data_IF_874460947238
#
_entry.id   IF_874460947238
#
_cell.length_a   1.000
_cell.length_b   1.000
_cell.length_c   1.000
_cell.angle_alpha   90.00
_cell.angle_beta   90.00
_cell.angle_gamma   90.00
#
_symmetry.space_group_name_H-M   'P 1'
#
loop_
_entity.id
_entity.type
_entity.pdbx_description
1 polymer ?
#
# COMPACT_ATOMS: atom_id res chain seq x y z
N UNK A 1 -3.09 6.58 -17.06
CA UNK A 1 -3.45 8.15 -17.25
C UNK A 1 -2.66 8.61 -16.93
N UNK A 2 -1.88 9.38 -17.13
CA UNK A 2 -0.84 10.70 -16.61
C UNK A 2 -1.49 11.51 -15.26
N UNK A 3 -2.86 12.41 -15.61
CA UNK A 3 -3.29 12.57 -14.87
C UNK A 3 -3.75 12.46 -13.31
N UNK A 4 -4.13 11.03 -13.31
CA UNK A 4 -4.29 10.08 -12.29
C UNK A 4 -3.41 9.60 -11.50
N UNK A 5 -1.93 9.73 -11.94
CA UNK A 5 -1.05 9.34 -11.34
C UNK A 5 -0.13 10.91 -10.56
N UNK A 6 -0.57 11.39 -11.24
CA UNK A 6 -0.34 12.88 -10.40
C UNK A 6 -1.62 13.48 -9.07
N UNK A 7 -2.28 12.65 -9.61
CA UNK A 7 -3.69 12.88 -8.81
C UNK A 7 -3.14 12.41 -7.21
N UNK A 8 -2.49 11.24 -8.00
CA UNK A 8 -2.46 10.47 -6.25
C UNK A 8 -0.58 10.91 -5.89
N UNK A 9 0.08 11.15 -6.72
CA UNK A 9 1.36 11.75 -6.18
C UNK A 9 0.83 13.11 -5.23
N UNK A 10 0.30 13.61 -5.40
CA UNK A 10 -0.54 14.85 -4.36
C UNK A 10 -1.27 14.49 -3.44
N UNK A 11 -1.99 13.28 -3.32
CA UNK A 11 -2.82 12.83 -2.34
C UNK A 11 -1.74 12.25 -1.29
N UNK A 12 -0.60 11.94 -1.57
CA UNK A 12 0.60 11.46 -1.12
C UNK A 12 1.33 12.06 -0.13
N UNK A 13 1.91 13.38 -1.14
CA UNK A 13 1.81 14.80 -0.44
C UNK A 13 1.18 15.41 0.52
N UNK A 14 -0.03 15.33 0.67
CA UNK A 14 -1.00 15.60 1.52
C UNK A 14 -1.09 14.56 2.95
N UNK A 15 -0.66 13.41 2.18
CA UNK A 15 -0.12 12.38 3.55
C UNK A 15 1.21 13.12 4.37
N UNK A 16 2.05 13.17 3.90
CA UNK A 16 3.36 13.60 4.20
C UNK A 16 3.54 15.02 4.72
N UNK A 17 2.83 15.88 4.39
CA UNK A 17 2.65 17.24 4.99
C UNK A 17 1.81 17.04 6.16
N UNK A 18 0.30 16.14 6.23
CA UNK A 18 -0.15 15.88 7.45
C UNK A 18 0.46 15.22 8.48
N UNK A 19 1.68 14.57 8.32
CA UNK A 19 2.44 13.98 9.76
C UNK A 19 3.30 14.88 9.98
N UNK A 20 3.99 15.48 8.89
CA UNK A 20 5.29 16.42 9.60
C UNK A 20 4.02 17.97 10.29
N UNK A 21 2.85 17.65 10.69
CA UNK A 21 2.29 18.78 11.32
C UNK A 21 2.11 20.28 10.69
N UNK A 22 1.92 20.50 9.24
CA UNK A 22 2.19 21.41 8.64
C UNK A 22 0.83 22.28 9.32
N UNK A 23 0.67 23.69 9.24
CA UNK A 23 -0.59 24.29 9.93
C UNK A 23 -1.62 24.17 8.71
N UNK A 24 -1.11 24.53 7.40
CA UNK A 24 -1.77 24.82 6.65
C UNK A 24 -3.02 22.95 5.96
N UNK A 25 -1.90 22.19 6.11
CA UNK A 25 -2.31 20.78 5.72
C UNK A 25 -3.38 19.97 7.04
N UNK A 26 -4.25 20.55 7.59
CA UNK A 26 -4.95 19.38 9.02
C UNK A 26 -5.62 18.51 8.36
N UNK A 27 -6.00 18.49 6.78
CA UNK A 27 -6.64 17.61 6.05
C UNK A 27 -6.33 16.55 5.54
N UNK A 28 -4.41 16.85 5.38
CA UNK A 28 -4.04 15.75 4.67
C UNK A 28 -4.38 14.52 4.64
N UNK A 29 -4.81 13.90 5.96
CA UNK A 29 -5.40 12.32 5.88
C UNK A 29 -6.33 12.08 5.05
N UNK A 30 -6.71 12.66 4.39
CA UNK A 30 -8.11 12.87 3.58
C UNK A 30 -7.66 12.43 2.34
N UNK A 31 -5.97 12.33 2.07
CA UNK A 31 -4.96 11.77 1.25
C UNK A 31 -5.36 10.73 0.87
N UNK A 32 -5.42 9.62 1.80
CA UNK A 32 -5.29 8.11 2.06
C UNK A 32 -6.55 7.95 1.13
N UNK A 33 -7.82 8.45 1.41
CA UNK A 33 -8.89 8.21 1.05
C UNK A 33 -9.17 8.02 -0.54
N UNK A 34 -8.54 9.39 -1.16
CA UNK A 34 -8.28 9.90 -2.56
C UNK A 34 -7.47 8.90 -3.38
N UNK A 35 -6.17 8.66 -2.66
CA UNK A 35 -5.67 7.23 -3.33
C UNK A 35 -6.13 6.23 -3.18
N UNK A 36 -6.82 5.60 -1.98
CA UNK A 36 -7.39 4.31 -2.66
C UNK A 36 -8.94 4.57 -3.19
N UNK A 37 -9.63 5.63 -3.72
CA UNK A 37 -10.47 5.30 -4.25
C UNK A 37 -9.68 5.56 -6.32
N UNK A 38 -8.91 6.32 -5.82
CA UNK A 38 -7.96 6.54 -7.36
C UNK A 38 -7.40 5.21 -8.10
N UNK A 39 -6.96 4.28 -6.71
CA UNK A 39 -6.22 3.40 -6.85
C UNK A 39 -7.61 2.11 -7.23
N UNK A 40 -8.40 1.92 -6.85
CA UNK A 40 -9.98 1.25 -7.02
C UNK A 40 -10.24 1.07 -8.69
N UNK A 41 -10.37 2.69 -9.04
CA UNK A 41 -11.20 3.15 -10.15
C UNK A 41 -9.89 2.68 -11.51
N UNK A 42 -8.74 3.33 -11.12
CA UNK A 42 -7.27 2.63 -12.61
C UNK A 42 -7.34 1.31 -12.34
N UNK A 43 -7.47 0.28 -11.59
CA UNK A 43 -7.63 -1.25 -11.76
C UNK A 43 -8.63 -1.50 -12.59
N UNK A 44 -9.75 -1.37 -11.84
CA UNK A 44 -10.97 -1.89 -12.36
C UNK A 44 -11.31 -1.43 -13.78
N UNK A 45 -10.59 0.31 -14.54
CA UNK A 45 -10.75 0.64 -15.88
C UNK A 45 -9.55 -0.43 -16.54
N UNK A 46 -8.25 -1.19 -16.20
CA UNK A 46 -7.63 -1.65 -16.57
C UNK A 46 -7.97 -2.81 -16.78
N UNK A 47 -9.20 -3.70 -15.99
CA UNK A 47 -9.62 -4.83 -15.75
C UNK A 47 -10.49 -4.83 -17.34
N UNK A 48 -11.46 -3.95 -16.82
CA UNK A 48 -12.44 -3.67 -18.05
C UNK A 48 -12.21 -3.51 -19.34
N UNK A 49 -10.65 -2.74 -19.31
CA UNK A 49 -10.61 -2.75 -20.79
C UNK A 49 -9.76 -3.61 -21.10
N UNK A 50 -9.22 -4.74 -20.79
CA UNK A 50 -8.43 -5.66 -20.75
C UNK A 50 -9.91 -7.00 -21.32
N UNK A 51 -11.01 -6.65 -20.54
CA UNK A 51 -12.37 -7.62 -20.88
C UNK A 51 -12.58 -7.24 -22.32
N UNK A 52 -13.34 -5.92 -22.46
CA UNK A 52 -13.29 -5.48 -23.94
C UNK A 52 -12.46 -5.51 -25.27
N UNK A 53 -11.30 -5.72 -24.95
CA UNK A 53 -10.88 -5.91 -26.20
C UNK A 53 -10.38 -7.74 -26.09
N UNK A 54 -9.87 -8.20 -25.23
CA UNK A 54 -10.03 -9.86 -25.69
C UNK A 54 -10.87 -10.63 -24.34
N UNK A 55 -11.87 -10.41 -23.85
CA UNK A 55 -13.27 -10.97 -23.45
C UNK A 55 -12.34 -12.29 -22.28
N UNK A 56 -10.56 -11.72 -21.81
CA UNK A 56 -10.43 -12.52 -20.87
C UNK A 56 -9.44 -11.65 -19.96
N UNK A 57 -9.33 -11.74 -18.90
CA UNK A 57 -8.24 -11.27 -18.02
C UNK A 57 -7.31 -11.89 -17.66
N UNK A 58 -6.16 -11.48 -18.30
CA UNK A 58 -4.67 -11.84 -17.67
C UNK A 58 -4.11 -11.71 -16.37
N UNK A 59 -4.49 -12.35 -15.17
CA UNK A 59 -4.24 -12.28 -13.68
C UNK A 59 -2.69 -12.36 -13.48
N UNK A 60 -2.21 -13.33 -14.35
CA UNK A 60 -0.95 -13.63 -14.03
C UNK A 60 0.10 -12.47 -14.64
N UNK A 61 -0.56 -12.02 -15.50
CA UNK A 61 0.39 -10.78 -16.08
C UNK A 61 0.29 -9.46 -15.37
N UNK A 62 -0.69 -9.25 -15.07
CA UNK A 62 -1.41 -7.98 -13.71
C UNK A 62 -0.20 -8.23 -12.69
N UNK A 63 -0.15 -9.46 -11.89
CA UNK A 63 0.13 -9.56 -10.89
C UNK A 63 1.60 -9.40 -10.88
N UNK A 64 2.18 -10.46 -12.03
CA UNK A 64 3.90 -10.03 -12.44
C UNK A 64 4.54 -8.38 -12.49
N UNK A 65 3.45 -7.51 -13.66
CA UNK A 65 4.23 -6.69 -13.61
C UNK A 65 3.57 -5.42 -12.28
N UNK A 66 2.72 -5.54 -11.75
CA UNK A 66 2.69 -4.95 -10.03
C UNK A 66 4.01 -5.53 -9.19
N UNK A 67 4.12 -6.99 -9.25
CA UNK A 67 5.20 -7.43 -8.26
C UNK A 67 6.75 -7.08 -9.07
N UNK A 68 7.01 -6.97 -10.13
CA UNK A 68 8.12 -6.38 -10.63
C UNK A 68 8.29 -4.88 -10.47
N UNK A 69 7.14 -3.95 -9.99
CA UNK A 69 7.18 -2.57 -9.75
C UNK A 69 7.10 -2.02 -8.58
N UNK A 70 7.05 -3.04 -7.43
CA UNK A 70 6.67 -3.19 -5.84
C UNK A 70 7.91 -3.57 -5.39
N UNK A 71 7.88 -4.73 -5.39
CA UNK A 71 8.75 -5.66 -4.66
C UNK A 71 10.52 -4.97 -4.62
N UNK A 72 11.09 -4.60 -5.39
CA UNK A 72 12.25 -3.87 -5.68
C UNK A 72 12.60 -2.76 -4.71
N UNK A 73 11.64 -1.90 -5.05
CA UNK A 73 11.52 -0.64 -3.70
C UNK A 73 10.91 -0.74 -2.42
N UNK A 74 10.29 -2.01 -2.15
CA UNK A 74 10.40 -2.69 -0.77
C UNK A 74 11.33 -3.24 -0.07
N UNK A 75 12.20 -3.92 -0.91
CA UNK A 75 13.25 -4.73 -0.36
C UNK A 75 14.15 -3.54 -0.22
N UNK A 76 14.59 -2.48 -1.26
CA UNK A 76 15.33 -2.00 -0.69
C UNK A 76 15.12 -0.84 0.18
N UNK A 77 13.95 -0.19 0.81
CA UNK A 77 13.62 0.31 1.67
C UNK A 77 13.86 -0.83 3.08
N UNK A 78 13.15 -1.39 3.14
CA UNK A 78 13.80 -2.26 4.22
C UNK A 78 15.32 -2.68 4.59
N UNK A 79 15.66 -2.93 3.64
CA UNK A 79 17.07 -2.95 3.52
C UNK A 79 18.12 -1.87 4.29
N UNK A 80 17.86 -0.60 3.75
CA UNK A 80 17.77 0.68 4.07
C UNK A 80 17.48 1.03 5.77
N UNK A 81 16.07 0.44 5.74
CA UNK A 81 16.19 0.78 7.32
C UNK A 81 16.62 0.00 8.37
N UNK A 82 16.75 -1.13 8.19
CA UNK A 82 17.39 -2.53 8.78
C UNK A 82 19.02 -1.90 9.14
N UNK A 83 19.67 -1.59 7.69
CA UNK A 83 20.80 -0.69 8.16
C UNK A 83 21.31 0.16 8.50
N UNK A 84 20.41 1.26 8.93
CA UNK A 84 19.94 2.37 9.63
C UNK A 84 19.95 2.09 11.20
N UNK A 85 19.23 1.40 11.34
CA UNK A 85 18.35 0.88 12.83
C UNK A 85 20.00 -0.41 13.53
N UNK A 86 20.50 -1.02 12.59
CA UNK A 86 22.19 -1.54 12.93
C UNK A 86 22.86 -1.10 13.44
N UNK A 87 22.53 0.65 12.49
CA UNK A 87 24.14 1.56 13.09
C UNK A 87 23.89 2.57 14.03
N UNK A 88 22.16 3.13 14.38
CA UNK A 88 21.62 3.97 15.18
C UNK A 88 20.63 3.73 16.34
N UNK A 89 20.67 2.41 16.37
CA UNK A 89 19.47 2.29 17.16
C UNK A 89 19.45 0.35 17.28
N UNK A 90 20.50 -0.32 17.95
CA UNK A 90 20.48 -1.83 17.59
C UNK A 90 19.92 -2.59 18.49
N UNK A 91 19.28 -2.03 19.76
CA UNK A 91 18.43 -2.34 20.26
C UNK A 91 16.46 -2.57 20.24
N UNK A 92 16.69 -2.02 18.63
CA UNK A 92 15.14 -1.87 18.47
C UNK A 92 15.31 -2.71 16.98
N UNK A 93 16.13 -3.43 16.69
CA UNK A 93 16.30 -4.70 15.36
C UNK A 93 15.27 -6.04 15.98
N UNK A 94 15.35 -6.81 17.21
CA UNK A 94 14.16 -7.51 17.62
C UNK A 94 12.97 -7.60 17.82
N UNK A 95 12.42 -5.90 17.78
CA UNK A 95 11.34 -5.78 17.34
C UNK A 95 10.66 -5.36 16.17
N UNK A 96 11.79 -5.05 15.60
CA UNK A 96 11.71 -4.83 14.43
C UNK A 96 11.12 -5.95 13.20
N UNK A 97 12.08 -7.55 13.68
CA UNK A 97 11.76 -8.34 12.77
C UNK A 97 10.27 -8.91 12.23
N UNK A 98 9.70 -8.67 13.23
CA UNK A 98 8.05 -8.96 13.13
C UNK A 98 7.30 -8.04 12.30
N UNK A 99 7.54 -7.00 12.29
CA UNK A 99 7.43 -5.62 11.05
C UNK A 99 7.60 -6.08 9.80
N UNK A 100 8.86 -6.68 9.77
CA UNK A 100 9.29 -6.71 8.41
C UNK A 100 8.79 -7.80 8.20
N UNK A 101 8.41 -9.19 8.86
CA UNK A 101 7.85 -10.06 8.29
C UNK A 101 6.97 -10.13 7.42
N UNK A 102 6.02 -8.65 8.69
CA UNK A 102 4.32 -8.34 8.27
C UNK A 102 4.72 -8.08 6.65
N UNK A 103 5.69 -7.03 6.81
CA UNK A 103 5.87 -6.36 5.53
C UNK A 103 6.12 -6.95 4.33
N UNK A 104 6.57 -7.81 4.72
CA UNK A 104 6.83 -8.65 3.27
C UNK A 104 6.06 -9.66 2.37
N UNK A 105 5.06 -9.72 3.43
CA UNK A 105 4.14 -10.76 3.24
C UNK A 105 2.50 -10.14 3.24
N UNK A 106 3.07 -8.47 3.45
CA UNK A 106 1.41 -7.49 2.80
C UNK A 106 0.37 -7.55 3.91
N UNK A 107 0.78 -8.05 5.06
CA UNK A 107 -0.06 -8.48 6.52
C UNK A 107 0.01 -7.26 7.69
N UNK A 108 0.97 -5.68 7.23
CA UNK A 108 1.33 -5.12 8.46
C UNK A 108 0.31 -4.60 8.78
N UNK A 109 -1.31 -4.59 8.15
CA UNK A 109 -2.69 -4.01 9.04
C UNK A 109 -2.77 -4.98 10.00
N UNK A 110 -3.08 -6.23 9.64
CA UNK A 110 -3.32 -7.54 10.49
C UNK A 110 -2.62 -7.85 12.07
N UNK A 111 -0.97 -6.73 11.43
CA UNK A 111 -0.03 -7.23 12.31
C UNK A 111 -0.07 -5.84 13.44
N UNK A 112 -1.04 -4.74 13.37
CA UNK A 112 -0.74 -3.36 13.88
C UNK A 112 -2.09 -3.66 14.86
N UNK A 113 -3.63 -4.50 13.57
CA UNK A 113 -4.75 -5.10 14.65
C UNK A 113 -4.50 -5.74 15.69
N UNK A 114 -3.55 -7.25 15.60
CA UNK A 114 -3.50 -7.92 16.99
C UNK A 114 -2.61 -7.70 17.83
N UNK A 115 -1.78 -6.17 17.50
CA UNK A 115 -0.48 -5.93 18.59
C UNK A 115 -1.94 -4.69 19.14
N UNK A 116 -3.10 -4.37 18.88
CA UNK A 116 -3.30 -2.85 19.32
C UNK A 116 -2.96 -2.09 19.64
N UNK A 117 -2.15 -1.95 18.56
CA UNK A 117 -1.75 -0.84 18.13
C UNK A 117 -2.59 -0.03 17.12
N UNK A 118 -3.05 1.28 17.45
CA UNK A 118 -3.82 2.17 16.74
C UNK A 118 -2.76 3.08 16.11
N UNK A 119 -2.66 3.02 14.93
CA UNK A 119 -1.96 3.94 14.15
C UNK A 119 -2.03 5.06 14.35
N UNK A 120 -3.16 5.88 14.77
CA UNK A 120 -3.55 7.10 14.99
C UNK A 120 -3.52 7.78 16.57
N UNK A 121 -3.38 6.38 16.98
CA UNK A 121 -3.37 6.91 19.09
C UNK A 121 -2.17 5.81 19.28
N UNK A 122 -0.92 6.18 18.94
CA UNK A 122 0.12 5.43 19.36
C UNK A 122 1.11 6.60 19.90
N UNK A 123 0.86 5.76 21.64
CA UNK A 123 1.52 6.41 22.51
C UNK A 123 3.22 6.14 22.72
N UNK A 124 4.08 5.96 21.52
CA UNK A 124 5.66 5.91 21.83
C UNK A 124 6.25 5.96 20.29
N UNK A 125 7.28 5.71 20.12
CA UNK A 125 8.49 6.09 19.23
C UNK A 125 7.23 5.23 17.73
N UNK A 126 6.62 5.65 17.16
CA UNK A 126 6.60 4.41 16.16
C UNK A 126 7.29 3.83 15.34
N UNK A 127 7.01 2.34 14.88
CA UNK A 127 7.63 1.63 13.96
C UNK A 127 7.65 2.55 13.00
N UNK A 128 9.14 2.34 12.35
CA UNK A 128 9.39 3.07 10.72
C UNK A 128 9.03 2.54 9.94
N UNK A 129 8.51 1.14 10.11
CA UNK A 129 7.64 0.44 8.88
C UNK A 129 6.08 0.82 9.53
N UNK A 130 5.77 1.27 10.28
CA UNK A 130 3.86 1.68 10.28
C UNK A 130 3.33 1.85 9.43
N UNK A 131 3.97 2.83 8.84
CA UNK A 131 2.92 3.29 7.24
C UNK A 131 2.81 2.30 6.41
N UNK A 132 3.17 1.11 6.14
CA UNK A 132 3.12 0.23 5.55
C UNK A 132 2.05 -0.59 5.43
N UNK A 133 1.31 -0.28 6.39
CA UNK A 133 -0.53 -0.98 6.68
C UNK A 133 -1.04 -0.58 4.87
N UNK A 134 -1.25 0.80 4.88
CA UNK A 134 -1.57 1.55 3.71
C UNK A 134 -1.39 0.72 2.42
N UNK A 135 -0.38 0.16 1.93
CA UNK A 135 0.52 -0.63 1.23
C UNK A 135 -0.22 -1.80 1.22
N UNK A 136 -0.21 -2.56 2.38
CA UNK A 136 -0.87 -3.95 2.74
C UNK A 136 -1.91 -4.42 2.14
N UNK A 137 -2.97 -3.10 2.77
CA UNK A 137 -4.50 -2.86 2.39
C UNK A 137 -4.98 -2.92 0.77
N UNK A 138 -3.73 -2.16 -0.16
CA UNK A 138 -3.64 -2.12 -1.47
C UNK A 138 -3.49 -2.97 -2.03
N UNK A 139 -2.53 -3.74 -1.64
CA UNK A 139 -1.92 -5.19 -2.10
C UNK A 139 -3.16 -6.23 -2.06
N UNK A 140 -3.90 -6.22 -0.71
CA UNK A 140 -5.10 -7.53 -0.50
C UNK A 140 -6.16 -7.00 -1.35
N UNK A 141 -6.48 -5.88 -1.53
CA UNK A 141 -7.17 -5.24 -2.36
C UNK A 141 -7.15 -5.44 -4.66
N UNK A 142 -5.76 -5.36 -4.39
CA UNK A 142 -4.91 -5.96 -5.83
C UNK A 142 -5.29 -7.48 -5.84
N UNK A 143 -4.89 -8.52 -5.53
CA UNK A 143 -4.65 -9.69 -5.28
C UNK A 143 -6.65 -10.16 -4.96
N UNK A 144 -7.67 -9.34 -4.53
CA UNK A 144 -9.19 -10.09 -4.31
C UNK A 144 -9.78 -9.58 -5.50
N UNK A 145 -9.89 -8.18 -5.76
CA UNK A 145 -10.51 -7.49 -7.02
C UNK A 145 -10.77 -8.18 -8.00
N UNK A 146 -9.48 -8.08 -8.73
CA UNK A 146 -9.16 -8.83 -10.34
C UNK A 146 -10.65 -10.42 -10.19
N UNK A 147 -9.91 -10.98 -8.95
CA UNK A 147 -11.23 -12.42 -8.94
C UNK A 147 -12.55 -11.95 -8.65
N UNK A 148 -12.77 -11.06 -8.17
CA UNK A 148 -14.07 -10.85 -8.11
C UNK A 148 -14.82 -10.09 -9.18
N UNK A 149 -14.13 -9.45 -10.23
CA UNK A 149 -14.58 -8.61 -11.44
C UNK A 149 -14.66 -9.29 -12.39
N UNK A 150 -13.25 -10.28 -12.17
CA UNK A 150 -13.44 -11.56 -13.49
C UNK A 150 -14.51 -12.38 -13.29
N UNK A 151 -15.09 -13.15 -12.02
CA UNK A 151 -16.53 -14.08 -11.56
C UNK A 151 -17.48 -12.83 -11.98
N UNK A 152 -17.68 -11.65 -11.71
CA UNK A 152 -18.97 -11.09 -12.20
C UNK A 152 -18.87 -11.22 -13.61
N UNK A 153 -17.98 -10.66 -14.12
CA UNK A 153 -18.15 -10.05 -15.77
C UNK A 153 -18.42 -11.98 -16.63
N UNK A 154 -17.86 -12.99 -16.27
CA UNK A 154 -18.24 -14.26 -16.38
C UNK A 154 -20.06 -14.82 -15.98
N UNK A 155 -20.21 -14.43 -15.04
CA UNK A 155 -21.36 -14.76 -14.26
C UNK A 155 -22.72 -14.09 -15.11
N UNK A 156 -22.38 -12.98 -15.14
CA UNK A 156 -23.19 -11.36 -15.64
C UNK A 156 -22.83 -11.00 -17.11
N UNK A 157 -23.31 -11.99 -18.27
CA UNK A 157 -23.39 -12.13 -19.63
C UNK A 157 -23.62 -10.31 -19.84
#
# INVERSE_FOLDING_TARGET
MPGLDGLRALAVLAVIAYHLNLPWAPGGLLGVCVFFVLSGYLITDILAAQWQSSGKINLKEFWLARARRLLPALFVMLGGVIVWLSVFDPGRLSSLWNDVIAAIFYISNWWLVFHQVSYFDSFGPPSPLGHLWSLAVEEQFYLIWPLLLGLGLYCIP
#
